data_IF_526545212403
#
_entry.id   IF_526545212403
#
_cell.length_a   1.000
_cell.length_b   1.000
_cell.length_c   1.000
_cell.angle_alpha   90.00
_cell.angle_beta   90.00
_cell.angle_gamma   90.00
#
_symmetry.space_group_name_H-M   'P 1'
#
loop_
_entity.id
_entity.type
_entity.pdbx_description
1 polymer ?
#
# COMPACT_ATOMS: atom_id res chain seq x y z
N UNK A 1 -4.99 10.95 -6.63
CA UNK A 1 -4.46 9.40 -6.13
C UNK A 1 -4.50 9.80 -4.43
N UNK A 2 -4.39 8.72 -3.82
CA UNK A 2 -3.85 9.10 -2.58
C UNK A 2 -2.66 8.62 -2.07
N UNK A 3 -1.47 9.57 -1.35
CA UNK A 3 -0.36 9.33 -0.89
C UNK A 3 -0.39 8.71 0.11
N UNK A 4 -0.18 6.83 -0.29
CA UNK A 4 -0.96 6.38 0.71
C UNK A 4 1.29 5.61 1.52
N UNK A 5 1.05 4.94 2.89
CA UNK A 5 2.35 4.48 3.40
C UNK A 5 1.77 3.03 3.73
N UNK A 6 2.60 2.19 4.07
CA UNK A 6 3.25 1.01 4.45
C UNK A 6 3.45 0.94 5.56
N UNK A 7 2.82 0.02 6.51
CA UNK A 7 3.61 0.31 8.20
C UNK A 7 4.10 -1.11 8.58
N UNK A 8 4.60 -2.23 7.54
CA UNK A 8 5.26 -3.20 8.43
C UNK A 8 6.23 -3.69 7.25
N UNK A 9 7.22 -4.01 8.16
CA UNK A 9 8.65 -4.49 7.30
C UNK A 9 7.74 -5.59 6.17
N UNK A 10 7.55 -6.82 6.95
CA UNK A 10 6.49 -7.55 6.05
C UNK A 10 6.39 -7.26 4.59
N UNK A 11 5.37 -6.77 4.21
CA UNK A 11 5.11 -5.97 3.20
C UNK A 11 6.16 -5.67 2.34
N UNK A 12 6.80 -4.74 2.78
CA UNK A 12 8.32 -4.52 1.96
C UNK A 12 9.06 -5.62 1.91
N UNK A 13 9.55 -6.92 2.35
CA UNK A 13 9.86 -7.86 1.74
C UNK A 13 9.39 -8.90 1.11
N UNK A 14 7.97 -8.88 1.16
CA UNK A 14 6.77 -9.08 0.25
C UNK A 14 6.78 -8.69 -1.28
N UNK A 15 6.93 -7.07 -1.44
CA UNK A 15 6.96 -6.31 -2.74
C UNK A 15 9.05 -6.75 -2.98
N UNK A 16 9.71 -7.16 -2.43
CA UNK A 16 11.10 -7.44 -2.56
C UNK A 16 11.23 -8.58 -3.14
N UNK A 17 10.52 -9.55 -3.00
CA UNK A 17 10.11 -11.25 -3.01
C UNK A 17 9.30 -10.52 -5.13
N UNK A 18 8.63 -10.18 -5.34
CA UNK A 18 7.66 -9.77 -6.25
C UNK A 18 8.55 -9.03 -7.38
N UNK A 19 9.61 -7.92 -6.96
CA UNK A 19 10.04 -7.54 -7.57
C UNK A 19 11.84 -8.46 -8.20
N UNK A 20 12.35 -9.28 -7.56
CA UNK A 20 12.98 -10.23 -8.13
C UNK A 20 12.39 -11.21 -9.07
N UNK A 21 11.31 -11.26 -9.17
CA UNK A 21 10.63 -11.81 -10.53
C UNK A 21 10.72 -10.95 -11.81
N UNK A 22 10.55 -9.83 -11.58
CA UNK A 22 10.64 -8.76 -12.90
C UNK A 22 12.29 -9.08 -13.96
N UNK A 23 12.14 -9.13 -14.88
CA UNK A 23 13.16 -9.08 -16.13
C UNK A 23 14.02 -7.41 -15.62
N UNK A 24 15.67 -7.71 -16.07
CA UNK A 24 16.36 -6.51 -15.82
C UNK A 24 16.05 -5.32 -16.53
N UNK A 25 15.43 -5.42 -17.74
CA UNK A 25 15.08 -3.87 -18.14
C UNK A 25 14.07 -3.22 -17.43
N UNK A 26 13.01 -4.15 -16.91
CA UNK A 26 11.94 -3.66 -16.29
C UNK A 26 12.65 -3.52 -14.75
N UNK A 27 13.65 -3.77 -14.09
CA UNK A 27 14.07 -3.35 -12.90
C UNK A 27 14.49 -1.96 -13.25
N UNK A 28 15.55 -1.73 -14.04
CA UNK A 28 16.46 -0.52 -14.00
C UNK A 28 15.02 0.65 -14.30
N UNK A 29 13.97 0.70 -15.19
CA UNK A 29 13.42 1.13 -15.39
C UNK A 29 12.25 1.57 -14.25
N UNK A 30 11.81 0.71 -13.39
CA UNK A 30 11.43 0.83 -11.97
C UNK A 30 11.68 1.45 -11.08
N UNK A 31 13.30 1.54 -11.05
CA UNK A 31 14.21 2.09 -9.90
C UNK A 31 14.32 3.96 -9.82
N UNK A 32 14.51 3.69 -11.59
CA UNK A 32 14.30 5.83 -11.94
C UNK A 32 13.00 5.94 -11.78
N UNK A 33 11.78 5.65 -12.05
CA UNK A 33 10.60 5.96 -11.66
C UNK A 33 10.71 6.12 -10.34
N UNK A 34 11.22 5.27 -9.55
CA UNK A 34 11.16 5.42 -7.90
C UNK A 34 11.52 6.35 -7.67
N UNK A 35 13.09 6.73 -7.97
CA UNK A 35 13.31 7.76 -7.51
C UNK A 35 12.58 9.46 -7.99
N UNK A 36 12.46 9.15 -8.93
CA UNK A 36 11.45 10.66 -9.98
C UNK A 36 10.30 10.75 -8.90
N UNK A 37 9.38 9.78 -8.49
CA UNK A 37 8.24 10.27 -7.77
C UNK A 37 8.35 9.95 -6.58
N UNK A 38 9.61 9.67 -5.59
CA UNK A 38 10.25 10.02 -4.48
C UNK A 38 10.36 11.39 -4.10
N UNK A 39 11.52 11.96 -5.13
CA UNK A 39 11.83 13.09 -5.33
C UNK A 39 10.92 14.06 -5.46
N UNK A 40 10.01 13.81 -6.23
CA UNK A 40 8.10 15.01 -6.55
C UNK A 40 7.37 15.09 -5.44
N UNK A 41 7.33 13.77 -4.59
CA UNK A 41 6.27 13.49 -3.67
C UNK A 41 7.03 14.53 -2.52
N UNK A 42 8.30 14.36 -2.32
CA UNK A 42 9.15 15.16 -0.86
C UNK A 42 9.40 16.87 -1.78
N UNK A 43 9.47 16.99 -2.78
CA UNK A 43 9.08 18.07 -2.90
C UNK A 43 7.59 19.50 -2.68
N UNK A 44 6.87 18.10 -3.29
CA UNK A 44 5.43 18.76 -3.08
C UNK A 44 4.63 18.71 -1.59
N UNK A 45 5.49 17.86 -0.63
CA UNK A 45 5.30 18.25 0.97
C UNK A 45 6.22 19.42 1.54
N UNK A 46 7.68 19.57 0.93
CA UNK A 46 8.23 20.86 1.41
C UNK A 46 7.04 21.57 0.48
N UNK A 47 6.24 21.89 -0.07
CA UNK A 47 5.54 23.27 -0.24
C UNK A 47 4.71 23.53 0.02
N UNK A 48 4.32 22.21 0.86
CA UNK A 48 3.20 22.62 1.71
C UNK A 48 1.59 21.56 0.18
N UNK A 49 2.11 21.23 -0.73
CA UNK A 49 1.25 20.56 -2.04
C UNK A 49 0.69 19.01 -1.30
N UNK A 50 -0.49 18.98 -2.00
CA UNK A 50 -1.08 17.21 -2.07
C UNK A 50 -0.04 16.54 -3.07
N UNK A 51 0.19 15.24 -2.23
CA UNK A 51 1.18 14.80 -3.65
C UNK A 51 0.07 13.50 -4.08
N UNK A 52 -0.24 14.01 -5.51
CA UNK A 52 -0.62 12.88 -6.46
C UNK A 52 0.38 12.47 -7.46
N UNK A 53 0.82 11.41 -6.92
CA UNK A 53 1.80 10.74 -7.92
C UNK A 53 1.01 9.05 -7.70
N UNK A 54 1.41 8.78 -9.06
CA UNK A 54 1.42 7.23 -9.30
C UNK A 54 2.06 6.26 -8.58
N UNK A 55 2.21 5.38 -8.22
CA UNK A 55 2.99 4.12 -7.49
C UNK A 55 4.23 3.81 -8.68
N UNK A 56 5.13 3.71 -8.38
CA UNK A 56 6.22 3.39 -9.33
C UNK A 56 5.80 2.30 -10.38
N UNK A 57 5.62 1.04 -9.24
CA UNK A 57 4.94 -0.41 -9.71
C UNK A 57 3.88 -0.31 -10.58
N UNK A 58 3.36 0.83 -10.84
CA UNK A 58 2.24 0.82 -11.99
C UNK A 58 2.73 1.07 -13.45
N UNK A 59 2.03 0.36 -14.44
CA UNK A 59 2.60 0.07 -15.62
C UNK A 59 1.21 0.18 -16.18
N UNK A 60 0.80 0.98 -17.13
CA UNK A 60 0.05 1.60 -17.97
C UNK A 60 -1.53 1.13 -16.97
N UNK A 61 -2.01 1.47 -15.56
CA UNK A 61 -2.37 1.03 -15.01
C UNK A 61 -2.66 -0.53 -13.98
N UNK A 62 -1.75 -0.87 -14.01
CA UNK A 62 -1.53 -2.55 -13.45
C UNK A 62 -0.61 -2.15 -13.14
N UNK A 63 -0.06 -2.90 -11.32
CA UNK A 63 0.54 -3.61 -10.88
C UNK A 63 1.84 -4.15 -11.38
N UNK A 64 3.04 -3.48 -11.84
CA UNK A 64 4.04 -5.06 -12.29
C UNK A 64 4.31 -6.56 -11.57
N UNK A 65 4.37 -6.28 -10.31
CA UNK A 65 4.23 -7.32 -8.92
C UNK A 65 2.98 -7.56 -8.57
N UNK A 66 1.74 -7.86 -10.02
CA UNK A 66 0.12 -8.11 -9.01
C UNK A 66 0.34 -8.83 -8.09
N UNK A 67 1.27 -10.26 -8.35
CA UNK A 67 0.92 -11.40 -7.15
C UNK A 67 1.13 -10.88 -6.22
N UNK A 68 2.42 -10.34 -6.02
CA UNK A 68 3.16 -9.82 -4.65
C UNK A 68 2.58 -8.49 -4.01
N UNK A 69 1.35 -7.94 -5.04
CA UNK A 69 0.58 -6.88 -4.27
C UNK A 69 0.29 -7.01 -2.58
N UNK A 70 0.70 -5.61 -1.73
CA UNK A 70 0.90 -5.76 -0.27
C UNK A 70 -0.88 -5.97 -0.43
N UNK A 71 -1.18 -5.94 1.03
CA UNK A 71 -2.86 -6.10 1.73
C UNK A 71 -3.75 -4.88 1.46
N UNK A 72 -2.62 -4.00 1.82
CA UNK A 72 -3.26 -2.67 2.01
C UNK A 72 -3.27 -2.33 0.41
N UNK A 73 -2.83 -2.66 -0.28
CA UNK A 73 -2.76 -1.98 -1.84
C UNK A 73 -4.24 -2.63 -2.43
N UNK A 74 -4.20 -4.08 -2.12
CA UNK A 74 -5.72 -4.57 -2.36
C UNK A 74 -6.64 -4.09 -1.79
N UNK A 75 -7.23 -3.76 -0.60
CA UNK A 75 -7.79 -3.04 -0.29
C UNK A 75 -8.44 -1.76 -0.47
N UNK A 76 -7.20 -0.96 -0.23
CA UNK A 76 -7.72 0.58 -0.92
C UNK A 76 -8.93 0.53 -1.64
N UNK A 77 -9.40 1.69 -1.55
CA UNK A 77 -10.22 1.96 -2.45
C UNK A 77 -11.54 1.30 -2.51
N UNK A 78 -11.92 0.38 -1.74
CA UNK A 78 -13.10 -0.54 -1.42
C UNK A 78 -13.54 -0.27 -0.27
N UNK A 79 -15.44 -0.05 -0.22
CA UNK A 79 -16.01 -0.30 0.91
C UNK A 79 -15.83 -0.60 1.87
N UNK A 80 -15.84 -0.74 3.48
CA UNK A 80 -15.24 -1.41 4.16
C UNK A 80 -15.51 -0.86 5.83
N UNK A 81 -15.77 -1.84 6.99
CA UNK A 81 -15.75 -1.39 7.85
C UNK A 81 -14.38 -1.87 8.93
N UNK A 82 -14.45 -1.10 10.17
CA UNK A 82 -13.64 -1.08 10.65
C UNK A 82 -14.15 -1.59 12.02
N UNK A 83 -13.81 -2.22 12.49
CA UNK A 83 -14.48 -2.63 14.39
C UNK A 83 -13.38 -2.66 15.41
N UNK A 84 -13.43 -1.78 15.91
CA UNK A 84 -12.55 -1.52 17.25
C UNK A 84 -13.16 -1.49 18.49
N UNK A 85 -12.38 -2.29 19.61
CA UNK A 85 -12.68 -3.01 20.26
C UNK A 85 -12.94 -1.62 21.10
N UNK A 86 -14.79 -1.72 21.91
CA UNK A 86 -15.37 -0.85 22.85
C UNK A 86 -15.21 0.60 22.32
N UNK A 87 -15.54 0.38 20.49
CA UNK A 87 -15.95 1.84 20.06
C UNK A 87 -17.09 1.47 19.22
N UNK A 88 -17.53 2.47 18.38
CA UNK A 88 -18.32 2.42 17.45
C UNK A 88 -17.43 1.91 15.74
N UNK A 89 -18.09 1.23 15.12
CA UNK A 89 -17.45 0.74 14.07
C UNK A 89 -17.57 2.12 12.86
N UNK A 90 -16.49 1.81 12.24
CA UNK A 90 -15.95 3.17 11.58
C UNK A 90 -16.80 2.74 9.86
N UNK A 91 -17.33 3.52 8.84
CA UNK A 91 -17.52 2.79 7.56
C UNK A 91 -16.64 3.94 6.94
N UNK A 92 -16.27 3.01 5.71
CA UNK A 92 -15.53 3.69 4.33
C UNK A 92 -16.34 3.44 3.25
N UNK A 93 -16.32 4.50 2.44
CA UNK A 93 -16.60 4.43 1.35
C UNK A 93 -16.24 3.98 0.08
N UNK A 94 -15.08 3.89 0.52
CA UNK A 94 -14.10 3.29 -0.80
C UNK A 94 -14.02 4.57 -1.33
N UNK A 95 -13.56 4.52 -2.70
CA UNK A 95 -13.07 5.14 -3.85
C UNK A 95 -14.35 5.57 -5.01
N UNK A 96 -14.25 6.63 -5.21
CA UNK A 96 -15.46 7.38 -6.10
C UNK A 96 -15.57 6.59 -7.57
N UNK A 97 -14.58 5.48 -7.72
CA UNK A 97 -14.55 4.71 -9.23
C UNK A 97 -15.12 3.42 -9.24
N UNK A 98 -15.30 3.11 -7.50
CA UNK A 98 -15.93 1.96 -7.16
C UNK A 98 -17.47 2.37 -6.68
N UNK A 99 -17.36 3.46 -6.31
CA UNK A 99 -18.75 3.97 -6.30
C UNK A 99 -19.88 4.25 -7.77
N UNK A 100 -19.02 4.46 -8.46
CA UNK A 100 -19.85 4.97 -9.65
C UNK A 100 -20.14 3.59 -10.50
N UNK A 101 -18.70 2.86 -10.40
CA UNK A 101 -19.09 1.24 -11.01
C UNK A 101 -20.36 0.44 -10.29
N UNK A 102 -20.19 0.63 -8.85
CA UNK A 102 -21.03 -0.10 -8.50
C UNK A 102 -22.50 0.40 -7.22
N UNK A 103 -22.57 1.55 -7.67
CA UNK A 103 -23.81 2.31 -7.53
C UNK A 103 -25.05 1.71 -7.00
N UNK A 104 -25.44 0.73 -8.29
CA UNK A 104 -26.58 -0.13 -8.35
C UNK A 104 -26.56 -2.01 -7.54
N UNK A 105 -24.84 -1.74 -7.32
CA UNK A 105 -25.21 -3.30 -6.68
C UNK A 105 -25.33 -3.30 -5.14
N UNK A 106 -25.98 -4.29 -4.06
CA UNK A 106 -26.09 -4.43 -2.51
C UNK A 106 -24.79 -4.70 -2.11
N UNK A 107 -24.68 -3.39 -0.85
CA UNK A 107 -23.30 -3.50 -0.28
C UNK A 107 -23.04 -4.53 0.28
N UNK A 108 -21.57 -5.00 -0.33
CA UNK A 108 -21.69 -6.61 0.99
C UNK A 108 -20.35 -5.62 2.09
N UNK A 109 -21.16 -6.35 3.26
CA UNK A 109 -19.81 -5.77 4.29
C UNK A 109 -18.57 -6.63 3.98
N UNK A 110 -17.73 -5.68 4.34
CA UNK A 110 -16.08 -6.02 4.25
C UNK A 110 -15.77 -5.48 5.52
N UNK A 111 -15.44 -6.33 6.45
CA UNK A 111 -14.73 -6.12 7.96
C UNK A 111 -13.52 -6.15 7.56
N UNK A 112 -12.67 -4.95 8.09
CA UNK A 112 -10.95 -5.22 7.78
C UNK A 112 -10.28 -5.87 8.74
N UNK A 113 -10.80 -5.12 10.00
CA UNK A 113 -10.59 -5.54 11.35
C UNK A 113 -9.75 -6.78 11.44
N UNK A 114 -9.98 -7.97 11.06
CA UNK A 114 -9.33 -9.30 10.87
C UNK A 114 -8.47 -9.58 10.18
N UNK A 115 -8.48 -8.73 8.80
CA UNK A 115 -6.85 -9.11 8.48
C UNK A 115 -6.16 -7.58 8.67
N UNK A 116 -6.56 -7.03 9.05
CA UNK A 116 -5.25 -5.80 9.94
C UNK A 116 -4.68 -6.83 11.74
N UNK A 117 -5.74 -7.09 12.06
CA UNK A 117 -5.24 -8.25 13.55
C UNK A 117 -4.17 -8.95 12.90
N UNK A 118 -4.36 -10.23 11.66
CA UNK A 118 -3.44 -10.96 10.82
C UNK A 118 -2.22 -10.29 10.75
N UNK A 119 -1.99 -9.34 9.83
CA UNK A 119 -0.94 -8.68 9.80
C UNK A 119 0.06 -8.07 10.60
N UNK A 120 -0.71 -7.54 11.92
CA UNK A 120 -0.10 -6.92 13.11
C UNK A 120 0.76 -8.09 13.82
N UNK A 121 0.09 -9.43 13.80
CA UNK A 121 0.59 -10.79 14.55
C UNK A 121 1.46 -11.14 13.66
N UNK A 122 1.79 -11.21 12.38
CA UNK A 122 2.46 -11.92 11.53
C UNK A 122 3.37 -10.97 11.87
N UNK A 123 3.22 -9.65 11.43
CA UNK A 123 4.68 -8.52 11.99
C UNK A 123 5.18 -8.26 13.15
N UNK A 124 4.59 -8.79 13.98
CA UNK A 124 5.25 -8.81 15.13
C UNK A 124 6.28 -9.50 15.62
N UNK A 125 5.06 -11.01 15.51
CA UNK A 125 6.17 -12.52 15.64
C UNK A 125 7.40 -12.25 14.55
N UNK A 126 7.64 -11.29 13.22
CA UNK A 126 8.46 -11.67 12.57
C UNK A 126 9.79 -10.96 13.12
N UNK A 127 9.04 -9.53 13.33
CA UNK A 127 10.05 -8.41 14.08
C UNK A 127 10.72 -9.40 15.74
N UNK A 128 10.02 -9.68 16.01
CA UNK A 128 10.64 -10.81 17.27
C UNK A 128 11.36 -11.65 16.93
N UNK A 129 11.41 -12.75 15.85
CA UNK A 129 12.38 -13.47 15.39
C UNK A 129 13.74 -12.45 14.95
N UNK A 130 13.49 -11.54 14.27
CA UNK A 130 14.47 -10.87 13.87
C UNK A 130 15.62 -9.85 14.38
N UNK A 131 14.76 -9.50 15.94
CA UNK A 131 15.41 -8.25 16.71
C UNK A 131 14.75 -7.23 16.23
N UNK A 132 14.45 -6.69 15.20
CA UNK A 132 13.66 -5.30 14.61
C UNK A 132 12.91 -4.68 15.92
N UNK A 133 13.73 -3.16 15.62
CA UNK A 133 12.84 -2.98 16.58
C UNK A 133 12.47 -1.32 16.10
N UNK A 134 12.62 -1.17 14.75
CA UNK A 134 13.03 -0.06 14.58
C UNK A 134 10.86 -0.28 13.84
N UNK A 135 10.71 1.34 13.94
CA UNK A 135 9.08 1.24 13.50
C UNK A 135 9.99 1.48 11.54
N UNK A 136 8.59 0.90 10.55
CA UNK A 136 7.75 1.13 9.55
C UNK A 136 7.02 1.79 8.98
N UNK A 137 7.53 2.65 8.67
CA UNK A 137 6.49 3.93 7.53
C UNK A 137 7.04 4.48 6.50
N UNK A 138 7.15 3.81 5.03
CA UNK A 138 7.29 4.14 3.88
C UNK A 138 6.34 3.89 2.72
N UNK A 139 6.42 4.66 1.33
CA UNK A 139 5.73 4.61 0.71
C UNK A 139 6.55 3.75 -0.42
N UNK A 140 5.95 2.57 -0.98
CA UNK A 140 6.96 2.08 -2.22
C UNK A 140 7.74 2.83 -2.53
N UNK A 141 7.69 3.89 -3.39
CA UNK A 141 8.68 4.71 -3.82
C UNK A 141 10.05 5.19 -2.86
N UNK A 142 9.69 5.06 -1.25
CA UNK A 142 10.73 5.47 -0.71
C UNK A 142 11.27 3.57 -0.54
N UNK A 143 10.63 2.64 0.03
CA UNK A 143 11.12 1.49 -0.59
C UNK A 143 12.12 1.06 -1.61
N UNK A 144 12.10 1.27 -2.84
CA UNK A 144 12.67 1.17 -3.57
C UNK A 144 14.10 1.88 -3.97
N UNK A 145 14.54 3.04 -3.35
CA UNK A 145 15.39 4.06 -3.24
C UNK A 145 16.08 4.27 -1.77
N UNK A 146 15.45 3.67 -0.88
CA UNK A 146 16.64 3.28 0.37
C UNK A 146 17.14 1.66 0.01
#
# INVERSE_FOLDING_TARGET
>A
MTHFFHHTHLEYFYILEGISELDSTLLASLYNKAHEVNQKAISAIQQGNQVHLMCPLNSKGICLIYNHRPMICRMHGIPHELNFPGKQTVFGTGCKTFEIQCEKKQCLPFDRTPFYVSMANLEKDMKQKLGIKEKFKKTIAQMLVD
#
